data_IF_676268713819
#
_entry.id   IF_676268713819
#
_cell.length_a   1.000
_cell.length_b   1.000
_cell.length_c   1.000
_cell.angle_alpha   90.00
_cell.angle_beta   90.00
_cell.angle_gamma   90.00
#
_symmetry.space_group_name_H-M   'P 1'
#
loop_
_entity.id
_entity.type
_entity.pdbx_description
1 polymer ?
#
# COMPACT_ATOMS: atom_id res chain seq x y z
N UNK A 1 -1.97 9.95 30.02
CA UNK A 1 -1.64 9.72 29.35
C UNK A 1 -1.21 9.75 28.76
N UNK A 2 -1.22 9.41 28.49
CA UNK A 2 0.26 9.19 27.24
C UNK A 2 0.63 8.26 26.94
N UNK A 3 1.14 7.51 27.07
CA UNK A 3 1.64 6.12 26.05
C UNK A 3 0.38 5.35 25.69
N UNK A 4 -0.82 4.87 26.94
CA UNK A 4 -2.00 4.03 26.09
C UNK A 4 -2.85 4.88 25.65
N UNK A 5 -3.24 6.76 25.53
CA UNK A 5 -3.76 6.79 24.82
C UNK A 5 -2.83 6.75 23.14
N UNK A 6 -1.78 7.36 23.23
CA UNK A 6 -1.33 7.21 22.33
C UNK A 6 -0.70 5.68 21.00
N UNK A 7 -1.05 5.19 22.15
CA UNK A 7 -0.98 3.88 21.55
C UNK A 7 -2.03 3.10 20.85
N UNK A 8 -3.15 3.56 22.02
CA UNK A 8 -4.58 3.16 21.36
C UNK A 8 -4.84 3.62 19.98
N UNK A 9 -4.09 4.87 20.03
CA UNK A 9 -4.95 5.85 18.83
C UNK A 9 -4.22 5.32 17.61
N UNK A 10 -2.81 4.59 17.72
CA UNK A 10 -1.83 4.13 16.72
C UNK A 10 -2.75 2.59 16.68
N UNK A 11 -2.98 1.84 17.33
CA UNK A 11 -3.73 0.49 17.12
C UNK A 11 -5.01 1.34 16.24
N UNK A 12 -5.77 2.35 16.30
CA UNK A 12 -6.99 2.37 15.76
C UNK A 12 -6.91 2.44 14.34
N UNK A 13 -5.83 3.65 13.96
CA UNK A 13 -5.21 4.18 12.74
C UNK A 13 -4.87 2.96 12.03
N UNK A 14 -4.02 1.99 12.60
CA UNK A 14 -3.54 0.74 12.04
C UNK A 14 -4.73 0.19 11.55
N UNK A 15 -5.80 -0.36 12.28
CA UNK A 15 -7.18 -1.16 11.36
C UNK A 15 -7.81 -0.29 10.62
N UNK A 16 -7.59 1.27 10.85
CA UNK A 16 -8.58 1.59 9.59
C UNK A 16 -7.04 1.66 8.44
N UNK A 17 -5.74 1.49 8.31
CA UNK A 17 -5.51 1.43 7.49
C UNK A 17 -5.93 0.46 6.49
N UNK A 18 -5.87 -0.82 7.25
CA UNK A 18 -6.80 -2.05 6.62
C UNK A 18 -7.98 -2.15 6.07
N UNK A 19 -8.78 -1.05 6.44
CA UNK A 19 -10.16 -0.96 5.76
C UNK A 19 -9.92 0.05 4.97
N UNK A 20 -9.08 0.48 4.97
CA UNK A 20 -8.89 2.16 3.67
C UNK A 20 -8.15 1.00 2.38
N UNK A 21 -7.51 0.25 2.76
CA UNK A 21 -7.09 -0.69 1.80
C UNK A 21 -7.73 -1.16 0.88
N UNK A 22 -8.66 -2.06 1.49
CA UNK A 22 -9.80 -2.55 1.14
C UNK A 22 -10.49 -1.37 0.42
N UNK A 23 -11.22 -0.53 0.98
CA UNK A 23 -12.35 0.21 -0.03
C UNK A 23 -11.50 0.87 -0.90
N UNK A 24 -9.97 1.25 -1.26
CA UNK A 24 -9.37 1.52 -2.35
C UNK A 24 -9.31 0.84 -3.33
N UNK A 25 -8.54 -0.54 -3.11
CA UNK A 25 -8.60 -1.55 -3.98
C UNK A 25 -10.21 -2.36 -4.70
N UNK A 26 -11.15 -2.06 -3.69
CA UNK A 26 -12.67 -2.29 -4.46
C UNK A 26 -12.91 -1.50 -5.52
N UNK A 27 -12.62 -0.02 -5.23
CA UNK A 27 -13.14 0.99 -5.73
C UNK A 27 -12.48 0.83 -7.03
N UNK A 28 -11.09 0.63 -6.95
CA UNK A 28 -10.25 0.79 -8.11
C UNK A 28 -10.64 -0.40 -9.22
N UNK A 29 -10.96 -1.72 -8.14
CA UNK A 29 -11.35 -2.70 -9.81
C UNK A 29 -12.91 -2.28 -9.92
N UNK A 30 -13.78 -2.17 -9.31
CA UNK A 30 -15.29 -1.45 -10.21
C UNK A 30 -15.14 -0.69 -10.78
N UNK A 31 -14.07 0.55 -10.63
CA UNK A 31 -13.69 1.16 -11.94
C UNK A 31 -13.13 0.80 -12.73
N UNK A 32 -12.30 -0.33 -12.89
CA UNK A 32 -11.82 -1.26 -13.99
C UNK A 32 -12.70 -1.30 -14.79
N UNK A 33 -13.87 -2.57 -14.00
CA UNK A 33 -14.86 -3.18 -14.93
C UNK A 33 -15.72 -2.40 -15.47
N UNK A 34 -15.74 -1.15 -15.10
CA UNK A 34 -16.59 -0.45 -15.87
C UNK A 34 -16.43 0.48 -17.21
N UNK A 35 -14.44 0.25 -16.64
CA UNK A 35 -14.32 0.70 -18.13
C UNK A 35 -13.68 -0.31 -18.84
N UNK A 36 -14.12 -1.77 -18.89
CA UNK A 36 -13.62 -2.56 -19.61
C UNK A 36 -14.90 -3.03 -20.34
N UNK A 37 -16.30 -2.68 -19.51
CA UNK A 37 -17.23 -2.71 -19.78
C UNK A 37 -17.80 -1.76 -21.38
N UNK A 38 -16.74 -0.97 -21.40
CA UNK A 38 -17.17 0.46 -22.67
C UNK A 38 -17.98 1.34 -22.29
N UNK A 39 -18.19 1.39 -20.88
CA UNK A 39 -18.65 2.54 -20.93
C UNK A 39 -17.71 3.78 -19.92
N UNK A 40 -16.98 4.68 -20.47
CA UNK A 40 -16.06 5.54 -19.82
C UNK A 40 -17.14 6.54 -18.88
N UNK A 41 -15.91 6.54 -17.59
CA UNK A 41 -16.64 6.99 -16.72
C UNK A 41 -16.61 8.73 -16.71
N UNK A 42 -17.19 9.59 -16.50
CA UNK A 42 -17.75 10.99 -16.89
C UNK A 42 -16.35 11.32 -15.42
N UNK A 43 -15.68 11.92 -16.04
CA UNK A 43 -14.36 12.22 -14.64
C UNK A 43 -14.43 13.87 -14.66
N UNK A 44 -14.39 14.59 -13.61
CA UNK A 44 -14.10 16.12 -13.52
C UNK A 44 -12.83 16.39 -13.69
N UNK A 45 -12.24 17.25 -14.15
CA UNK A 45 -11.19 17.66 -14.45
C UNK A 45 -10.30 17.81 -13.14
N UNK A 46 -10.92 18.01 -11.69
CA UNK A 46 -10.08 18.12 -10.63
C UNK A 46 -10.00 16.81 -10.16
N UNK A 47 -10.58 15.76 -10.15
CA UNK A 47 -10.69 14.50 -9.98
C UNK A 47 -9.69 13.73 -10.35
N UNK A 48 -9.33 14.22 -11.79
CA UNK A 48 -9.09 13.51 -12.63
C UNK A 48 -7.66 12.28 -11.88
N UNK A 49 -6.69 13.12 -11.28
CA UNK A 49 -5.42 12.21 -10.89
C UNK A 49 -5.88 11.37 -9.91
N UNK A 50 -7.06 11.20 -9.12
CA UNK A 50 -7.42 10.81 -8.39
C UNK A 50 -7.83 9.31 -8.79
N UNK A 51 -8.79 9.46 -10.10
CA UNK A 51 -9.63 8.41 -10.31
C UNK A 51 -8.91 8.22 -12.04
N UNK A 52 -7.91 8.07 -11.95
CA UNK A 52 -7.13 7.99 -13.38
C UNK A 52 -7.03 6.66 -13.57
N UNK A 53 -6.89 5.71 -14.66
CA UNK A 53 -6.40 4.46 -14.98
C UNK A 53 -5.43 4.05 -14.24
N UNK A 54 -4.42 5.01 -14.68
CA UNK A 54 -3.03 4.96 -13.76
C UNK A 54 -2.83 4.69 -12.67
N UNK A 55 -3.49 5.69 -11.98
CA UNK A 55 -3.55 5.20 -10.35
C UNK A 55 -4.29 4.04 -9.50
N UNK A 56 -5.36 3.59 -10.43
CA UNK A 56 -6.29 2.34 -10.16
C UNK A 56 -4.96 1.52 -10.24
N UNK A 57 -4.60 1.32 -11.51
CA UNK A 57 -3.59 -0.15 -12.05
C UNK A 57 -2.83 0.37 -10.37
N UNK A 58 -2.13 1.10 -10.27
CA UNK A 58 -1.11 1.08 -9.40
C UNK A 58 -1.46 0.40 -8.11
N UNK A 59 -2.86 1.10 -7.56
CA UNK A 59 -3.65 0.45 -6.40
C UNK A 59 -3.36 -1.13 -6.39
N UNK A 60 -4.24 -1.58 -7.34
CA UNK A 60 -4.23 -2.94 -7.79
C UNK A 60 -2.61 -3.70 -7.69
N UNK A 61 -2.09 -3.15 -8.12
CA UNK A 61 -0.31 -3.77 -8.10
C UNK A 61 -0.09 -4.15 -6.93
N UNK A 62 0.44 -2.76 -5.96
CA UNK A 62 0.56 -2.52 -4.89
C UNK A 62 -0.20 -3.40 -3.84
N UNK A 63 -1.34 -3.50 -4.14
CA UNK A 63 -1.99 -4.68 -3.52
C UNK A 63 -1.82 -6.25 -3.66
N UNK A 64 -1.56 -6.18 -4.78
CA UNK A 64 -1.29 -7.54 -5.15
C UNK A 64 0.27 -7.81 -4.49
N UNK A 65 0.92 -6.75 -4.84
CA UNK A 65 2.48 -7.04 -4.26
C UNK A 65 2.50 -7.09 -2.81
N UNK A 66 1.92 -6.74 -2.12
CA UNK A 66 1.71 -6.68 -0.82
C UNK A 66 1.43 -8.22 -0.48
N UNK A 67 0.46 -8.46 -1.03
CA UNK A 67 -0.60 -9.66 -0.57
C UNK A 67 0.69 -10.75 -0.78
N UNK A 68 1.40 -11.06 -1.94
CA UNK A 68 2.11 -11.60 -2.04
C UNK A 68 3.63 -11.68 -0.86
N UNK A 69 3.84 -10.28 -0.13
CA UNK A 69 5.12 -10.12 0.35
C UNK A 69 4.52 -10.62 1.40
N UNK A 70 3.35 -10.35 1.91
CA UNK A 70 2.89 -10.76 3.19
C UNK A 70 3.22 -12.31 3.47
N UNK A 71 3.17 -13.24 2.48
CA UNK A 71 3.65 -14.10 2.76
C UNK A 71 4.79 -14.78 3.34
N UNK A 72 5.72 -14.17 3.05
CA UNK A 72 7.39 -14.18 3.37
C UNK A 72 7.72 -13.26 4.30
N UNK A 73 7.15 -11.93 4.41
CA UNK A 73 7.40 -11.03 5.28
C UNK A 73 5.70 -10.10 5.67
N UNK A 74 5.32 -11.15 6.69
CA UNK A 74 4.23 -10.18 6.88
C UNK A 74 4.44 -9.20 8.14
N UNK A 75 5.17 -8.85 8.46
CA UNK A 75 5.54 -7.86 9.65
C UNK A 75 6.17 -6.55 8.69
N UNK A 76 6.50 -6.82 7.30
CA UNK A 76 7.44 -5.98 6.54
C UNK A 76 6.31 -5.09 5.76
N UNK A 77 5.17 -6.36 5.21
CA UNK A 77 4.54 -5.82 4.25
C UNK A 77 3.08 -5.04 5.51
N UNK A 78 3.13 -5.10 6.85
CA UNK A 78 2.38 -4.78 7.59
C UNK A 78 2.85 -2.73 8.09
N UNK A 79 3.91 -2.68 7.64
CA UNK A 79 4.77 -1.44 7.88
C UNK A 79 3.90 -0.71 6.37
N UNK A 80 4.16 -1.26 5.44
CA UNK A 80 4.13 -0.73 4.26
C UNK A 80 2.61 -0.55 4.08
N UNK A 81 1.60 -1.16 4.66
CA UNK A 81 -0.06 -0.97 4.05
C UNK A 81 0.13 0.26 5.37
N UNK A 82 0.30 0.23 6.54
CA UNK A 82 0.29 1.13 7.45
C UNK A 82 0.76 2.54 6.93
N UNK A 83 1.95 2.35 6.15
CA UNK A 83 2.29 3.89 5.81
C UNK A 83 1.48 4.37 4.97
N UNK A 84 1.84 3.22 3.54
CA UNK A 84 0.90 3.64 2.06
C UNK A 84 -0.67 4.02 2.40
N UNK A 85 -1.02 2.88 3.04
CA UNK A 85 -2.65 3.29 3.02
C UNK A 85 -2.78 4.38 4.20
N UNK A 86 -2.56 3.85 5.25
CA UNK A 86 -3.07 4.42 6.47
C UNK A 86 -2.55 5.85 6.31
N UNK A 87 -1.35 6.39 5.97
CA UNK A 87 -0.77 7.54 6.14
C UNK A 87 -0.26 7.82 7.16
N UNK A 88 0.18 6.70 7.70
CA UNK A 88 0.85 6.55 9.71
C UNK A 88 2.53 7.22 9.40
N UNK A 89 2.75 7.94 10.43
CA UNK A 89 3.75 8.50 10.51
C UNK A 89 5.05 6.69 10.63
N UNK A 90 6.14 7.28 11.18
CA UNK A 90 6.87 6.62 11.37
C UNK A 90 7.05 5.82 13.00
N UNK A 91 6.40 7.41 13.51
CA UNK A 91 6.28 6.88 14.99
C UNK A 91 5.15 6.20 15.68
N UNK A 92 4.08 6.66 14.74
CA UNK A 92 2.65 6.01 14.73
C UNK A 92 2.81 4.37 14.60
N UNK A 93 3.27 4.03 13.85
CA UNK A 93 3.69 2.67 12.99
C UNK A 93 4.27 1.99 14.21
N UNK A 94 5.56 2.53 14.82
CA UNK A 94 6.05 2.53 16.21
C UNK A 94 5.43 2.02 17.10
N UNK A 95 4.56 2.86 17.17
CA UNK A 95 3.16 2.40 18.60
C UNK A 95 2.30 1.84 18.20
N UNK A 96 2.21 1.30 17.11
CA UNK A 96 0.85 0.57 16.50
C UNK A 96 1.82 -1.15 16.56
N UNK A 97 2.64 -1.32 16.04
CA UNK A 97 3.40 -2.39 15.72
C UNK A 97 4.12 -3.30 17.08
N UNK A 98 4.20 -1.73 17.75
CA UNK A 98 5.12 -2.13 18.81
C UNK A 98 6.50 -2.68 19.02
N UNK A 99 7.43 -2.22 17.85
CA UNK A 99 8.70 -2.03 17.32
C UNK A 99 9.41 -0.58 17.47
N UNK A 100 10.82 -1.07 17.25
CA UNK A 100 11.44 -0.13 17.63
C UNK A 100 11.72 1.15 16.48
N UNK A 101 12.00 2.41 16.64
CA UNK A 101 12.30 2.95 15.55
C UNK A 101 13.42 2.58 14.32
N UNK A 102 14.17 1.79 15.10
CA UNK A 102 15.13 1.28 14.50
C UNK A 102 14.70 -0.17 13.01
N UNK A 103 13.89 -1.00 13.76
CA UNK A 103 13.11 -1.67 13.41
C UNK A 103 12.14 -0.91 12.29
N UNK A 104 11.55 -0.27 12.93
CA UNK A 104 10.64 0.39 11.74
C UNK A 104 11.19 1.09 9.98
N UNK A 105 12.46 1.53 10.79
CA UNK A 105 12.80 1.65 9.68
C UNK A 105 13.51 0.49 8.20
N UNK A 106 14.23 -0.27 9.41
CA UNK A 106 14.80 -0.93 8.34
C UNK A 106 14.06 -1.65 7.86
N UNK A 107 12.56 -2.33 8.43
CA UNK A 107 11.45 -2.88 7.62
C UNK A 107 11.33 -2.48 6.59
N UNK A 108 10.87 -0.85 6.45
CA UNK A 108 10.87 0.32 5.56
C UNK A 108 11.64 0.40 4.28
N UNK A 109 12.97 0.17 4.96
CA UNK A 109 13.87 -0.07 3.84
C UNK A 109 14.05 -1.28 2.85
N UNK A 110 14.17 -2.40 3.54
CA UNK A 110 13.49 -4.14 3.21
C UNK A 110 12.32 -3.96 2.13
N UNK A 111 11.19 -3.24 2.48
CA UNK A 111 10.06 -3.66 2.19
C UNK A 111 10.01 -2.72 0.71
N UNK A 112 10.43 -1.48 0.95
CA UNK A 112 10.67 -0.35 -0.24
C UNK A 112 11.43 -1.35 -1.59
N UNK A 113 12.52 -2.18 -1.11
CA UNK A 113 13.42 -2.48 -2.11
C UNK A 113 12.77 -3.60 -2.84
N UNK A 114 12.02 -4.47 -1.89
CA UNK A 114 11.59 -5.96 -2.84
C UNK A 114 10.16 -5.07 -3.36
N UNK A 115 9.75 -4.30 -3.19
CA UNK A 115 8.52 -3.78 -3.94
C UNK A 115 8.82 -3.02 -4.97
N UNK A 116 9.92 -2.22 -5.06
CA UNK A 116 10.43 -1.43 -6.27
C UNK A 116 10.78 -2.89 -7.32
N UNK A 117 11.58 -3.73 -7.21
CA UNK A 117 11.62 -5.17 -7.90
C UNK A 117 10.50 -5.35 -8.17
N UNK A 118 9.32 -6.16 -7.80
CA UNK A 118 7.99 -6.04 -7.72
C UNK A 118 7.31 -5.83 -9.18
N UNK A 119 7.58 -4.45 -8.72
CA UNK A 119 6.59 -3.26 -9.48
C UNK A 119 7.06 -2.69 -10.48
N UNK A 120 8.77 -3.13 -10.52
CA UNK A 120 9.07 -2.47 -12.05
C UNK A 120 9.56 -3.82 -13.17
N UNK A 121 8.77 -3.70 -13.75
CA UNK A 121 8.93 -4.52 -14.99
C UNK A 121 10.49 -4.23 -16.00
N UNK A 122 10.37 -3.17 -16.12
CA UNK A 122 11.57 -2.99 -16.83
C UNK A 122 13.14 -3.05 -16.56
N UNK A 123 13.10 -3.45 -15.17
CA UNK A 123 14.51 -3.50 -14.67
C UNK A 123 14.48 -5.14 -14.60
N UNK A 124 13.22 -6.17 -14.10
CA UNK A 124 13.07 -7.42 -14.12
C UNK A 124 13.36 -8.22 -15.12
N UNK A 125 12.74 -7.18 -16.43
CA UNK A 125 13.27 -7.99 -17.92
C UNK A 125 14.01 -8.09 -18.64
N UNK A 126 14.65 -7.19 -18.58
CA UNK A 126 16.01 -7.82 -18.76
C UNK A 126 16.72 -8.77 -18.30
N UNK A 127 16.75 -8.90 -16.81
CA UNK A 127 17.54 -10.03 -16.37
C UNK A 127 16.50 -11.26 -16.78
N UNK A 128 15.41 -10.79 -16.63
CA UNK A 128 14.96 -12.25 -16.94
C UNK A 128 15.44 -13.35 -18.25
N UNK A 129 15.96 -12.16 -19.09
CA UNK A 129 15.98 -12.23 -20.10
C UNK A 129 17.69 -12.90 -20.56
N UNK A 130 17.94 -12.27 -19.15
CA UNK A 130 19.20 -13.02 -19.24
C UNK A 130 20.09 -13.91 -20.24
N UNK A 131 19.77 -14.08 -20.61
CA UNK A 131 19.87 -14.63 -21.67
C UNK A 131 21.23 -14.94 -21.71
#
# INVERSE_FOLDING_TARGET
MTDIDWQGRAQFYAIAARMMRRILVDAARKRGSRRRGGIPPKVNLDESALLSPTADRSILALDEALTAFSQVAPRQARVVELRYFGGLTEEEIVAALNISPRTARRDWDFARAWLLRELSPTIREPSGRGR
#
